data_IF_162430235292
#
_entry.id   IF_162430235292
#
_cell.length_a   1.000
_cell.length_b   1.000
_cell.length_c   1.000
_cell.angle_alpha   90.00
_cell.angle_beta   90.00
_cell.angle_gamma   90.00
#
_symmetry.space_group_name_H-M   'P 1'
#
loop_
_entity.id
_entity.type
_entity.pdbx_description
1 polymer ?
#
# COMPACT_ATOMS: atom_id res chain seq x y z
N UNK A 1 10.41 40.39 -19.11
CA UNK A 1 10.92 39.48 -20.17
C UNK A 1 11.51 38.22 -20.39
N UNK A 2 12.79 38.21 -19.77
CA UNK A 2 13.47 37.22 -19.31
C UNK A 2 12.33 36.09 -18.42
N UNK A 3 11.61 36.64 -17.36
CA UNK A 3 10.55 35.69 -16.80
C UNK A 3 9.87 34.64 -17.31
N UNK A 4 9.14 35.59 -18.62
CA UNK A 4 8.07 34.67 -19.24
C UNK A 4 8.76 33.78 -20.41
N UNK A 5 9.88 33.99 -20.41
CA UNK A 5 10.47 33.10 -21.70
C UNK A 5 10.98 31.90 -20.90
N UNK A 6 11.79 31.99 -19.42
CA UNK A 6 11.86 30.57 -19.05
C UNK A 6 10.79 29.82 -18.20
N UNK A 7 9.43 30.56 -18.00
CA UNK A 7 8.23 30.17 -17.72
C UNK A 7 7.73 29.28 -19.07
N UNK A 8 7.95 30.14 -20.19
CA UNK A 8 7.59 29.25 -21.31
C UNK A 8 8.32 28.32 -21.77
N UNK A 9 9.79 28.38 -21.43
CA UNK A 9 10.69 27.56 -22.30
C UNK A 9 10.68 26.02 -21.44
N UNK A 10 10.25 26.25 -19.88
CA UNK A 10 9.59 25.46 -18.90
C UNK A 10 8.50 24.55 -18.92
N UNK A 11 8.00 25.30 -19.48
CA UNK A 11 6.23 24.65 -19.59
C UNK A 11 5.98 24.20 -21.25
N UNK A 12 7.29 24.28 -21.99
CA UNK A 12 7.48 23.48 -23.37
C UNK A 12 8.17 22.02 -23.13
N UNK A 13 8.89 22.26 -22.37
CA UNK A 13 9.80 20.07 -21.44
C UNK A 13 8.82 19.77 -20.52
N UNK A 14 7.60 20.29 -20.02
CA UNK A 14 6.61 19.81 -19.89
C UNK A 14 4.98 19.61 -19.77
N UNK A 15 5.31 19.68 -21.73
CA UNK A 15 4.07 19.41 -22.53
C UNK A 15 4.21 17.93 -22.31
N UNK A 16 5.24 17.18 -22.88
CA UNK A 16 5.34 16.15 -23.36
C UNK A 16 4.77 15.04 -22.12
N UNK A 17 4.02 14.28 -22.42
CA UNK A 17 4.02 12.81 -21.56
C UNK A 17 5.88 12.47 -21.32
N UNK A 18 6.27 12.51 -20.24
CA UNK A 18 7.77 11.57 -20.10
C UNK A 18 6.89 10.13 -19.80
N UNK A 19 6.03 9.55 -20.30
CA UNK A 19 6.18 8.09 -20.80
C UNK A 19 7.09 7.58 -21.33
N UNK A 20 8.37 7.81 -21.09
CA UNK A 20 9.65 6.70 -21.41
C UNK A 20 9.19 5.29 -20.55
N UNK A 21 9.35 4.52 -20.70
CA UNK A 21 9.91 2.83 -20.73
C UNK A 21 9.78 3.24 -19.14
N UNK A 22 10.52 4.07 -18.44
CA UNK A 22 10.80 4.88 -17.02
C UNK A 22 9.23 4.95 -16.49
N UNK A 23 8.48 5.84 -17.08
CA UNK A 23 7.17 6.33 -16.62
C UNK A 23 6.14 5.13 -16.36
N UNK A 24 6.15 4.34 -17.40
CA UNK A 24 5.13 3.12 -17.13
C UNK A 24 5.53 2.21 -16.00
N UNK A 25 7.05 1.93 -16.05
CA UNK A 25 7.18 1.23 -14.57
C UNK A 25 7.07 1.62 -13.89
N UNK A 26 7.08 3.37 -12.83
CA UNK A 26 6.48 3.97 -11.84
C UNK A 26 4.94 4.13 -12.18
N UNK A 27 4.46 3.89 -12.74
CA UNK A 27 2.85 3.50 -12.70
C UNK A 27 2.46 2.11 -12.19
N UNK A 28 3.48 1.08 -12.97
CA UNK A 28 3.13 0.02 -12.58
C UNK A 28 3.25 -0.70 -11.28
N UNK A 29 4.24 0.12 -10.81
CA UNK A 29 5.00 0.26 -9.48
C UNK A 29 3.75 0.85 -8.30
N UNK A 30 3.46 1.95 -8.80
CA UNK A 30 2.44 2.22 -8.00
C UNK A 30 0.84 1.91 -7.93
N UNK A 31 0.73 1.43 -8.78
CA UNK A 31 -0.69 0.14 -9.31
C UNK A 31 -0.18 -0.73 -7.91
N UNK A 32 0.90 -1.40 -8.16
CA UNK A 32 1.13 -1.99 -7.35
C UNK A 32 1.54 -2.16 -5.98
N UNK A 33 1.86 -0.75 -5.69
CA UNK A 33 1.87 -0.58 -4.07
C UNK A 33 -0.02 -0.03 -3.63
N UNK A 34 -0.84 0.11 -4.14
CA UNK A 34 -1.74 0.37 -4.11
C UNK A 34 -2.99 -1.03 -4.19
N UNK A 35 -2.29 -1.79 -4.97
CA UNK A 35 -2.99 -3.39 -5.14
C UNK A 35 -3.06 -4.10 -3.63
N UNK A 36 -1.36 -4.04 -3.10
CA UNK A 36 -0.75 -4.61 -1.79
C UNK A 36 -1.51 -4.17 -0.58
N UNK A 37 -1.31 -2.44 -0.43
CA UNK A 37 -2.38 -2.31 0.61
C UNK A 37 -3.41 -2.84 0.51
N UNK A 38 -4.33 -2.59 -0.24
CA UNK A 38 -6.01 -2.82 -0.45
C UNK A 38 -5.95 -4.87 0.09
N UNK A 39 -5.25 -5.68 -0.65
CA UNK A 39 -4.47 -7.35 -0.50
C UNK A 39 -4.78 -7.17 0.61
N UNK A 40 -3.82 -6.48 1.70
CA UNK A 40 -3.20 -7.04 3.11
C UNK A 40 -4.09 -6.32 4.09
N UNK A 41 -4.58 -5.02 3.98
CA UNK A 41 -5.46 -4.24 4.57
C UNK A 41 -7.29 -4.68 5.15
N UNK A 42 -7.75 -4.66 3.94
CA UNK A 42 -9.17 -4.94 3.88
C UNK A 42 -9.72 -6.23 3.02
N UNK A 43 -8.83 -6.62 1.90
CA UNK A 43 -9.24 -7.47 1.33
C UNK A 43 -8.85 -9.33 1.96
N UNK A 44 -7.87 -9.45 2.49
CA UNK A 44 -7.61 -10.43 3.26
C UNK A 44 -8.32 -10.65 4.45
N UNK A 45 -8.21 -9.31 5.56
CA UNK A 45 -8.75 -9.49 6.86
C UNK A 45 -10.60 -9.67 6.32
N UNK A 46 -11.27 -9.98 5.06
CA UNK A 46 -12.64 -9.83 4.99
C UNK A 46 -12.56 -11.47 5.04
N UNK A 47 -11.49 -11.80 4.54
CA UNK A 47 -11.66 -13.70 4.57
C UNK A 47 -11.16 -14.26 5.51
N UNK A 48 -10.23 -13.61 6.06
CA UNK A 48 -9.83 -14.39 7.31
C UNK A 48 -9.80 -14.06 8.62
N UNK A 49 -10.91 -13.38 8.87
CA UNK A 49 -11.45 -12.56 10.37
C UNK A 49 -12.39 -14.12 10.46
N UNK A 50 -13.07 -14.78 9.97
CA UNK A 50 -13.82 -16.17 10.38
C UNK A 50 -12.61 -16.79 11.19
N UNK A 51 -11.37 -16.99 10.20
CA UNK A 51 -10.60 -18.23 10.67
C UNK A 51 -9.52 -17.77 11.94
N UNK A 52 -9.61 -16.32 12.07
CA UNK A 52 -9.31 -15.57 13.56
C UNK A 52 -10.05 -16.19 14.36
N UNK A 53 -10.82 -16.01 14.40
CA UNK A 53 -11.70 -16.25 15.51
C UNK A 53 -12.10 -18.09 15.83
N UNK A 54 -11.48 -18.90 14.68
CA UNK A 54 -12.05 -20.30 14.95
C UNK A 54 -10.49 -20.33 15.68
N UNK A 55 -9.28 -19.72 15.36
CA UNK A 55 -8.04 -19.91 16.29
C UNK A 55 -8.52 -19.58 17.55
N UNK A 56 -9.04 -19.18 18.23
CA UNK A 56 -9.35 -18.53 19.46
C UNK A 56 -8.77 -16.56 20.07
N UNK A 57 -8.75 -16.42 18.81
CA UNK A 57 -8.31 -14.79 18.92
C UNK A 57 -9.91 -13.71 19.44
N UNK A 58 -9.48 -13.22 19.94
CA UNK A 58 -10.80 -12.45 20.66
C UNK A 58 -11.57 -11.48 19.79
N UNK A 59 -12.70 -12.22 19.34
CA UNK A 59 -13.73 -11.52 18.25
C UNK A 59 -13.93 -9.77 18.20
N UNK A 60 -14.34 -9.48 19.18
CA UNK A 60 -13.99 -7.81 19.78
C UNK A 60 -12.54 -7.17 19.27
N UNK A 61 -11.56 -7.92 19.13
CA UNK A 61 -10.40 -7.64 18.88
C UNK A 61 -10.04 -7.75 17.21
N UNK A 62 -10.40 -8.83 16.48
CA UNK A 62 -11.11 -9.05 15.32
C UNK A 62 -11.17 -7.93 14.60
N UNK A 63 -12.70 -7.41 14.92
CA UNK A 63 -13.59 -6.47 14.34
C UNK A 63 -12.85 -5.20 14.98
N UNK A 64 -12.46 -4.79 15.96
CA UNK A 64 -11.70 -3.70 15.93
C UNK A 64 -10.07 -3.15 14.97
N UNK A 65 -9.66 -4.12 14.79
CA UNK A 65 -8.34 -4.46 14.17
C UNK A 65 -8.21 -2.91 13.07
N UNK A 66 -8.97 -2.79 12.23
CA UNK A 66 -8.93 -2.00 11.21
C UNK A 66 -9.38 -0.66 11.93
N UNK A 67 -9.86 -0.07 13.02
CA UNK A 67 -10.24 0.70 13.36
C UNK A 67 -9.03 1.51 14.29
N UNK A 68 -8.63 0.68 15.10
CA UNK A 68 -7.16 0.36 15.77
C UNK A 68 -6.11 0.88 14.94
N UNK A 69 -5.70 0.77 13.56
CA UNK A 69 -5.10 0.76 12.61
C UNK A 69 -5.23 1.87 11.54
N UNK A 70 -6.58 2.83 11.82
CA UNK A 70 -6.29 4.00 11.04
C UNK A 70 -5.91 4.82 11.48
N UNK A 71 -5.85 5.22 13.32
CA UNK A 71 -4.95 6.48 13.54
C UNK A 71 -3.47 6.35 13.60
N UNK A 72 -3.19 4.97 13.60
CA UNK A 72 -1.55 4.58 14.08
C UNK A 72 -1.56 4.69 12.43
N UNK A 73 -1.74 4.43 11.53
CA UNK A 73 -1.98 4.85 10.04
C UNK A 73 -1.70 6.10 9.24
N UNK A 74 -2.51 7.08 10.12
CA UNK A 74 -2.53 8.50 9.90
C UNK A 74 -0.90 9.31 10.57
N UNK A 75 -0.91 8.68 11.95
CA UNK A 75 0.71 9.25 12.26
C UNK A 75 2.03 8.94 11.93
N UNK A 76 1.67 7.30 11.42
CA UNK A 76 2.62 6.76 10.54
C UNK A 76 2.99 7.14 9.01
N UNK A 77 1.96 7.44 8.51
CA UNK A 77 2.07 8.58 7.30
C UNK A 77 2.24 10.13 7.27
N UNK A 78 2.43 10.77 8.06
CA UNK A 78 3.24 12.02 8.86
C UNK A 78 4.14 11.92 8.81
N UNK A 79 4.79 10.80 9.75
CA UNK A 79 6.37 10.90 10.34
C UNK A 79 7.09 10.79 9.07
N UNK A 80 6.71 9.58 8.05
CA UNK A 80 7.20 9.17 7.22
C UNK A 80 7.49 10.46 5.80
N UNK A 81 6.23 10.69 5.78
CA UNK A 81 6.09 12.52 5.11
C UNK A 81 6.49 13.45 5.03
N UNK A 82 7.65 13.22 6.49
CA UNK A 82 8.40 14.29 7.25
C UNK A 82 9.69 13.85 6.74
N UNK A 83 9.86 12.83 7.18
CA UNK A 83 11.08 12.02 6.89
C UNK A 83 11.82 12.08 5.11
N UNK A 84 10.75 11.81 4.12
CA UNK A 84 11.30 11.36 3.03
C UNK A 84 11.76 12.97 2.25
N UNK A 85 11.18 14.43 3.20
CA UNK A 85 11.63 15.24 2.55
C UNK A 85 12.96 15.67 3.30
N UNK A 86 14.33 14.33 3.91
CA UNK A 86 15.59 14.61 4.13
C UNK A 86 16.26 13.48 3.44
N UNK A 87 15.36 12.49 3.26
CA UNK A 87 16.64 11.30 2.08
C UNK A 87 15.47 11.18 1.08
N UNK A 88 15.99 10.30 0.03
CA UNK A 88 15.50 9.65 -0.96
C UNK A 88 14.26 8.58 -0.80
N UNK A 89 13.40 9.11 -1.73
CA UNK A 89 11.82 8.26 -1.94
C UNK A 89 12.01 6.94 -2.19
N UNK A 90 12.78 6.83 -2.64
CA UNK A 90 12.60 5.12 -3.12
C UNK A 90 13.60 4.45 -2.55
N UNK A 91 13.96 4.56 -1.41
CA UNK A 91 14.63 4.17 0.42
C UNK A 91 13.57 4.03 0.93
N UNK A 92 12.63 4.70 1.43
CA UNK A 92 11.53 4.66 1.88
C UNK A 92 10.72 3.67 1.75
N UNK A 93 10.72 3.53 0.34
CA UNK A 93 9.07 3.26 -0.43
C UNK A 93 9.94 1.50 -0.51
N UNK A 94 10.79 1.55 -0.93
CA UNK A 94 11.36 -0.21 -0.81
C UNK A 94 11.35 -0.74 0.75
N UNK A 95 12.03 0.41 1.65
CA UNK A 95 11.80 0.11 3.05
C UNK A 95 10.34 -0.77 3.62
N UNK A 96 9.63 0.40 2.96
CA UNK A 96 8.04 0.39 3.45
C UNK A 96 7.39 -0.98 3.24
N UNK A 97 8.13 -1.47 1.97
CA UNK A 97 7.21 -2.99 1.33
C UNK A 97 8.30 -3.84 1.55
N UNK A 98 9.33 -3.92 2.42
CA UNK A 98 10.18 -5.13 3.36
C UNK A 98 9.58 -5.59 4.35
N UNK A 99 9.58 -4.13 5.36
CA UNK A 99 8.41 -4.27 6.67
C UNK A 99 7.57 -4.58 6.25
N UNK A 100 6.60 -4.04 5.59
CA UNK A 100 5.16 -4.59 5.26
C UNK A 100 5.24 -6.48 4.67
N UNK A 101 6.24 -6.75 4.05
CA UNK A 101 6.30 -8.05 3.42
C UNK A 101 6.44 -8.87 4.66
N UNK A 102 7.57 -8.49 5.90
CA UNK A 102 8.22 -9.03 7.03
C UNK A 102 7.04 -9.68 7.83
N UNK A 103 6.20 -8.58 8.16
CA UNK A 103 4.83 -8.50 8.96
C UNK A 103 3.83 -9.34 8.40
N UNK A 104 3.44 -9.09 7.14
CA UNK A 104 2.58 -9.61 6.48
C UNK A 104 3.12 -11.83 6.73
N UNK A 105 3.89 -12.09 7.13
CA UNK A 105 4.73 -13.45 7.05
C UNK A 105 4.52 -13.73 8.36
N UNK A 106 4.61 -13.03 9.46
CA UNK A 106 4.80 -13.19 10.83
C UNK A 106 3.57 -13.27 11.23
N UNK A 107 2.44 -12.31 10.66
CA UNK A 107 1.12 -12.27 10.78
C UNK A 107 0.22 -13.89 10.96
N UNK A 108 0.66 -14.55 10.13
CA UNK A 108 0.43 -15.74 9.19
C UNK A 108 1.18 -17.13 10.36
N UNK A 109 2.08 -16.63 11.27
CA UNK A 109 2.42 -17.62 12.70
C UNK A 109 2.10 -17.07 14.04
N UNK A 110 1.49 -16.01 13.96
CA UNK A 110 1.10 -15.41 15.18
C UNK A 110 -0.45 -16.03 15.80
N UNK A 111 -0.85 -16.82 17.15
CA UNK A 111 -1.53 -17.08 16.92
C UNK A 111 -2.14 -16.26 18.80
N UNK A 112 -1.62 -15.28 19.27
CA UNK A 112 -1.79 -14.60 20.22
C UNK A 112 -2.97 -13.31 19.66
N UNK A 113 -3.66 -12.75 20.33
CA UNK A 113 -4.52 -11.92 20.05
C UNK A 113 -3.85 -10.27 20.29
N UNK A 114 -3.14 -10.24 20.70
CA UNK A 114 -2.18 -8.71 21.09
C UNK A 114 -1.21 -9.07 19.84
N UNK A 115 -0.51 -9.96 19.58
CA UNK A 115 0.46 -10.19 18.29
C UNK A 115 -0.17 -9.86 16.74
N UNK A 116 -1.46 -10.39 16.55
CA UNK A 116 -1.99 -10.05 15.53
C UNK A 116 -2.30 -8.72 15.20
N UNK A 117 -2.86 -8.21 16.30
CA UNK A 117 -3.11 -7.06 16.15
C UNK A 117 -2.07 -5.79 15.84
N UNK A 118 -1.05 -5.76 16.32
CA UNK A 118 0.26 -5.35 16.87
C UNK A 118 0.93 -5.70 14.84
N UNK A 119 1.05 -6.71 14.33
CA UNK A 119 1.18 -7.22 12.87
C UNK A 119 0.35 -6.51 12.48
N UNK A 120 -0.83 -6.85 12.19
CA UNK A 120 -1.86 -5.69 12.00
C UNK A 120 -1.82 -3.85 11.37
N UNK A 121 -1.56 -3.71 12.42
CA UNK A 121 -0.93 -2.16 12.85
C UNK A 121 -0.03 -1.49 11.72
N UNK A 122 1.02 -2.28 11.71
CA UNK A 122 2.38 -2.43 11.48
C UNK A 122 1.81 -2.45 9.84
N UNK A 123 1.11 -3.75 9.46
CA UNK A 123 1.44 -4.12 7.79
C UNK A 123 0.45 -2.35 7.56
N UNK A 124 -0.91 -2.51 8.21
CA UNK A 124 -1.56 -1.13 7.69
C UNK A 124 -0.86 0.03 7.61
N UNK A 125 -0.11 0.37 8.66
CA UNK A 125 0.61 1.68 8.38
C UNK A 125 1.86 1.74 7.13
N UNK A 126 2.50 1.11 7.09
CA UNK A 126 3.76 1.15 6.08
C UNK A 126 2.95 0.62 4.57
N UNK A 127 1.80 -0.19 4.46
CA UNK A 127 1.14 -0.38 2.82
C UNK A 127 0.79 1.12 2.87
N UNK A 128 0.18 1.63 3.93
CA UNK A 128 -1.01 2.45 3.28
C UNK A 128 -0.26 4.10 3.27
N UNK A 129 1.47 4.03 4.26
CA UNK A 129 2.54 5.43 3.54
C UNK A 129 2.99 4.94 1.78
N UNK A 130 3.34 4.01 1.43
CA UNK A 130 3.44 3.55 0.27
C UNK A 130 2.61 3.64 -0.83
N UNK A 131 1.31 3.10 -0.38
CA UNK A 131 0.33 3.24 -1.48
C UNK A 131 -0.14 4.53 -1.58
N UNK A 132 -0.69 5.68 -0.25
CA UNK A 132 -1.07 6.77 -0.63
C UNK A 132 -0.26 7.83 -0.77
N UNK A 133 1.38 7.87 0.14
CA UNK A 133 2.12 9.25 0.07
C UNK A 133 3.38 8.91 -1.04
N UNK A 134 3.75 7.65 -0.92
CA UNK A 134 5.48 7.50 -1.89
C UNK A 134 4.84 7.18 -2.89
N UNK A 135 3.69 6.80 -3.72
CA UNK A 135 3.04 6.57 -5.05
C UNK A 135 2.76 8.07 -5.45
N UNK A 136 1.76 8.91 -4.50
CA UNK A 136 1.27 10.40 -4.65
C UNK A 136 2.50 10.86 -4.48
N UNK A 137 3.64 10.95 -4.16
CA UNK A 137 4.56 11.89 -4.34
C UNK A 137 5.49 11.67 -6.00
N UNK A 138 5.91 10.42 -5.72
CA UNK A 138 6.47 9.93 -6.78
C UNK A 138 6.37 10.20 -8.14
N UNK A 139 4.57 10.28 -8.72
CA UNK A 139 3.52 10.14 -9.83
C UNK A 139 3.72 11.89 -9.71
N UNK A 140 3.76 12.41 -8.84
CA UNK A 140 3.50 13.89 -8.27
C UNK A 140 4.79 14.39 -9.30
N UNK A 141 5.77 14.31 -8.84
CA UNK A 141 7.52 14.40 -9.72
C UNK A 141 7.33 14.08 -11.03
N UNK A 142 6.84 13.08 -11.90
CA UNK A 142 6.95 12.65 -12.82
C UNK A 142 5.86 12.77 -13.73
N UNK A 143 4.79 13.28 -13.28
CA UNK A 143 3.68 13.82 -14.19
C UNK A 143 3.14 14.90 -13.69
N UNK A 144 3.93 16.16 -13.40
CA UNK A 144 2.83 17.27 -13.30
C UNK A 144 2.01 17.69 -13.94
N UNK A 145 1.53 17.52 -15.39
CA UNK A 145 0.69 18.06 -15.98
C UNK A 145 -0.27 16.62 -16.39
N UNK A 146 -0.16 15.54 -16.11
CA UNK A 146 -1.27 14.21 -16.36
C UNK A 146 -1.51 13.88 -14.72
N UNK A 147 -1.42 14.49 -14.08
CA UNK A 147 -1.38 13.86 -12.67
C UNK A 147 -2.59 12.87 -12.40
N UNK A 148 -3.82 13.72 -12.97
CA UNK A 148 -4.86 12.89 -12.45
C UNK A 148 -5.02 11.62 -13.13
N UNK A 149 -4.72 11.47 -14.17
CA UNK A 149 -4.91 10.33 -14.82
C UNK A 149 -3.90 9.29 -14.69
N UNK A 150 -2.61 9.65 -14.21
CA UNK A 150 -1.66 8.64 -13.52
C UNK A 150 -2.31 8.29 -11.62
N UNK A 151 -2.67 8.99 -11.03
CA UNK A 151 -2.90 8.60 -9.78
C UNK A 151 -4.55 7.66 -10.06
N UNK A 152 -5.37 7.71 -11.18
CA UNK A 152 -6.42 7.10 -11.62
C UNK A 152 -6.09 5.90 -11.77
N UNK A 153 -4.94 5.64 -12.53
CA UNK A 153 -4.38 4.63 -13.20
C UNK A 153 -3.89 3.91 -11.71
N UNK A 154 -3.04 4.53 -11.18
CA UNK A 154 -2.17 3.77 -9.64
C UNK A 154 -3.94 3.30 -8.77
N UNK A 155 -4.69 3.91 -8.49
CA UNK A 155 -6.06 3.86 -7.39
C UNK A 155 -6.93 2.83 -8.29
N UNK A 156 -6.64 2.36 -9.38
CA UNK A 156 -7.51 0.96 -9.87
C UNK A 156 -7.12 -0.45 -9.73
N UNK A 157 -5.20 0.22 -9.13
CA UNK A 157 -5.24 -1.18 -7.92
C UNK A 157 -6.14 -1.80 -6.83
N UNK A 158 -7.20 -0.61 -6.31
CA UNK A 158 -7.76 -1.28 -4.75
C UNK A 158 -8.93 -1.93 -5.82
N UNK A 159 -9.82 -1.66 -6.42
CA UNK A 159 -11.29 -2.37 -7.03
C UNK A 159 -10.47 -3.88 -7.63
N UNK A 160 -9.39 -3.86 -8.10
CA UNK A 160 -8.86 -5.09 -8.95
C UNK A 160 -8.42 -5.86 -7.88
N UNK A 161 -7.66 -5.35 -6.68
CA UNK A 161 -7.78 -6.32 -5.51
C UNK A 161 -8.53 -6.86 -4.82
N UNK A 162 -9.52 -5.74 -4.58
CA UNK A 162 -10.85 -6.39 -4.30
C UNK A 162 -11.74 -7.46 -4.84
N UNK A 163 -11.26 -7.72 -6.44
CA UNK A 163 -12.03 -8.73 -7.24
C UNK A 163 -11.15 -9.68 -7.24
N UNK A 164 -9.94 -9.66 -6.96
CA UNK A 164 -9.26 -10.87 -6.83
C UNK A 164 -8.48 -11.82 -5.96
N UNK A 165 -8.57 -10.74 -4.80
CA UNK A 165 -7.70 -11.27 -3.41
C UNK A 165 -9.03 -12.29 -2.68
N UNK A 166 -9.85 -11.53 -2.98
CA UNK A 166 -10.68 -12.51 -1.87
C UNK A 166 -11.37 -13.76 -2.81
N UNK A 167 -11.48 -13.51 -4.25
CA UNK A 167 -11.57 -14.63 -4.81
C UNK A 167 -9.98 -16.36 -4.59
N UNK A 168 -8.91 -15.24 -4.18
CA UNK A 168 -7.69 -16.33 -4.06
C UNK A 168 -7.78 -16.62 -2.64
N UNK A 169 -8.00 -16.07 -1.88
CA UNK A 169 -7.80 -15.61 -0.28
C UNK A 169 -9.38 -17.07 0.02
N UNK A 170 -10.14 -17.40 -0.75
CA UNK A 170 -11.24 -17.99 -0.62
C UNK A 170 -10.68 -19.36 -0.54
N UNK A 171 -10.43 -19.38 -2.02
CA UNK A 171 -9.42 -21.18 -2.15
C UNK A 171 -8.37 -21.42 -1.24
N UNK A 172 -7.45 -20.75 -0.78
CA UNK A 172 -6.38 -20.80 -0.52
C UNK A 172 -6.20 -20.76 0.88
N UNK A 173 -7.12 -20.22 1.88
CA UNK A 173 -7.66 -20.58 3.10
C UNK A 173 -8.53 -21.89 3.54
N UNK A 174 -9.44 -22.24 2.25
CA UNK A 174 -10.54 -23.60 2.36
C UNK A 174 -8.89 -24.53 1.86
N UNK A 175 -8.41 -24.16 1.72
CA UNK A 175 -7.72 -25.56 0.61
C UNK A 175 -6.36 -26.31 1.80
N UNK A 176 -5.33 -25.15 1.98
CA UNK A 176 -4.26 -25.14 2.59
C UNK A 176 -3.98 -24.55 4.09
N UNK A 177 -4.79 -23.68 4.18
CA UNK A 177 -4.88 -22.88 5.35
C UNK A 177 -4.25 -21.56 5.51
N UNK A 178 -4.81 -20.44 6.53
CA UNK A 178 -4.31 -19.45 6.53
C UNK A 178 -2.69 -18.56 6.76
N UNK A 179 -2.28 -19.73 7.43
CA UNK A 179 -0.61 -19.82 7.35
C UNK A 179 0.04 -19.62 6.17
N UNK A 180 -0.51 -20.46 5.27
CA UNK A 180 0.67 -20.48 3.85
C UNK A 180 -0.62 -19.47 3.48
N UNK A 181 -1.36 -19.16 3.36
CA UNK A 181 -2.29 -17.99 2.67
C UNK A 181 -1.13 -16.97 2.83
N UNK A 182 -1.01 -16.56 3.93
CA UNK A 182 0.05 -15.34 4.35
C UNK A 182 1.41 -15.23 3.96
N UNK A 183 1.72 -16.35 3.75
CA UNK A 183 3.36 -16.64 3.41
C UNK A 183 3.71 -16.61 1.53
N UNK A 184 2.42 -16.91 0.87
CA UNK A 184 2.08 -16.92 -0.54
C UNK A 184 1.45 -15.70 -0.83
N UNK A 185 0.93 -14.76 -0.24
CA UNK A 185 0.82 -13.16 -1.10
C UNK A 185 1.57 -12.11 -0.61
#
# INVERSE_FOLDING_TARGET
MVFRRKVEMNNKKTSSWNLGVKGYIIVILAFFSCYVYSALTSDSLNVTRDVFIGLGINQAAVYAMSTIAVPFGIIGSIILGRLINKHSIRLYWGLSMIITAVFTVLIGQVHNTVGVVVCYVVIYTFSLASAMLLAGEIIGHWFPTKRGVAMGLCTAGYPLSAATTSAVAGMFVGTVGYSAYYIAI
#
